data_IF_774808707577
#
_entry.id   IF_774808707577
#
_cell.length_a   1.000
_cell.length_b   1.000
_cell.length_c   1.000
_cell.angle_alpha   90.00
_cell.angle_beta   90.00
_cell.angle_gamma   90.00
#
_symmetry.space_group_name_H-M   'P 1'
#
loop_
_entity.id
_entity.type
_entity.pdbx_description
1 polymer ?
#
# COMPACT_ATOMS: atom_id res chain seq x y z
N UNK A 1 14.43 6.82 -29.77
CA UNK A 1 13.64 6.06 -28.87
C UNK A 1 14.44 5.73 -27.84
N UNK A 2 14.09 6.20 -26.63
CA UNK A 2 14.84 5.87 -25.45
C UNK A 2 13.79 4.88 -24.54
N UNK A 3 14.92 3.56 -25.11
CA UNK A 3 13.48 2.16 -24.61
C UNK A 3 14.12 2.16 -23.41
N UNK A 4 13.63 2.41 -22.32
CA UNK A 4 13.27 2.28 -20.85
C UNK A 4 12.93 0.50 -20.83
N UNK A 5 14.56 0.25 -20.97
CA UNK A 5 13.88 -1.24 -20.33
C UNK A 5 13.79 -1.25 -18.75
N UNK A 6 12.73 -1.45 -18.25
CA UNK A 6 12.31 -1.78 -17.04
C UNK A 6 12.93 -2.92 -16.68
N UNK A 7 13.74 -3.38 -15.80
CA UNK A 7 14.37 -4.11 -15.38
C UNK A 7 13.20 -4.73 -14.55
N UNK A 8 12.32 -6.03 -15.26
CA UNK A 8 11.60 -6.43 -14.84
C UNK A 8 11.77 -7.75 -13.87
N UNK A 9 13.15 -7.56 -13.16
CA UNK A 9 13.67 -8.28 -12.43
C UNK A 9 13.12 -8.60 -10.51
N UNK A 10 12.39 -7.50 -10.81
CA UNK A 10 11.62 -7.59 -9.00
C UNK A 10 10.21 -8.65 -9.24
N UNK A 11 10.76 -10.12 -9.03
CA UNK A 11 9.41 -10.94 -9.31
C UNK A 11 8.83 -10.51 -7.95
N UNK A 12 7.62 -10.37 -7.73
CA UNK A 12 6.49 -10.35 -6.77
C UNK A 12 6.39 -11.64 -6.03
N UNK A 13 6.60 -12.84 -6.96
CA UNK A 13 6.69 -13.89 -6.67
C UNK A 13 4.82 -14.11 -6.68
N UNK A 14 4.53 -14.93 -5.33
CA UNK A 14 3.13 -15.19 -5.43
C UNK A 14 2.69 -14.33 -4.85
N UNK A 15 3.07 -12.62 -4.49
CA UNK A 15 2.31 -12.03 -4.05
C UNK A 15 1.11 -11.27 -5.35
N UNK A 16 0.23 -10.97 -4.62
CA UNK A 16 -1.24 -10.79 -5.01
C UNK A 16 -2.02 -9.44 -4.40
N UNK A 17 -1.66 -8.89 -3.15
CA UNK A 17 -1.95 -7.81 -2.58
C UNK A 17 -0.92 -7.27 -2.13
N UNK A 18 -1.32 -5.81 -2.25
CA UNK A 18 -1.06 -4.55 -1.36
C UNK A 18 -1.77 -3.66 -0.47
N UNK A 19 -1.37 -3.94 0.91
CA UNK A 19 -2.13 -3.61 1.35
C UNK A 19 -2.04 -1.84 1.62
N UNK A 20 -2.77 -1.41 1.75
CA UNK A 20 -3.06 -0.07 2.26
C UNK A 20 -3.11 0.44 3.84
N UNK A 21 -2.14 1.26 4.31
CA UNK A 21 -2.02 2.16 5.34
C UNK A 21 -2.73 1.92 6.19
N UNK A 22 -4.10 2.01 6.25
CA UNK A 22 -5.15 1.82 6.99
C UNK A 22 -5.49 0.38 7.27
N UNK A 23 -5.73 -0.14 6.63
CA UNK A 23 -5.47 -2.07 6.85
C UNK A 23 -4.21 -2.18 7.59
N UNK A 24 -3.01 -1.92 7.51
CA UNK A 24 -1.99 -2.10 8.08
C UNK A 24 -1.94 -1.71 9.88
N UNK A 25 -2.61 -0.68 9.67
CA UNK A 25 -3.07 0.23 11.35
C UNK A 25 -4.09 -0.69 11.90
N UNK A 26 -4.78 -1.22 11.31
CA UNK A 26 -6.54 -2.27 11.73
C UNK A 26 -5.19 -3.74 12.06
N UNK A 27 -4.67 -3.95 11.57
CA UNK A 27 -3.39 -5.22 11.59
C UNK A 27 -2.87 -4.84 13.14
N UNK A 28 -2.13 -4.16 13.04
CA UNK A 28 -1.51 -3.20 14.26
C UNK A 28 -1.88 -3.39 15.62
N UNK A 29 -3.16 -2.94 15.48
CA UNK A 29 -4.08 -2.59 16.99
C UNK A 29 -5.19 -4.23 16.57
N UNK A 30 -4.73 -5.30 15.76
CA UNK A 30 -5.27 -6.63 16.29
C UNK A 30 -6.76 -6.49 15.92
N UNK A 31 -7.05 -5.82 14.57
CA UNK A 31 -8.41 -6.01 13.89
C UNK A 31 -8.69 -7.57 13.35
N UNK A 32 -9.65 -8.91 13.75
CA UNK A 32 -9.58 -9.78 13.80
C UNK A 32 -10.02 -10.25 12.53
N UNK A 33 -10.88 -9.48 11.94
CA UNK A 33 -11.07 -9.37 10.37
C UNK A 33 -9.83 -9.52 9.67
N UNK A 34 -9.28 -8.49 9.85
CA UNK A 34 -8.13 -8.14 9.20
C UNK A 34 -7.18 -9.48 9.40
N UNK A 35 -6.65 -9.56 10.29
CA UNK A 35 -5.92 -10.79 10.59
C UNK A 35 -6.16 -12.54 10.29
N UNK A 36 -7.78 -12.68 10.06
CA UNK A 36 -8.23 -13.86 9.05
C UNK A 36 -7.93 -13.73 8.10
N UNK A 37 -8.44 -12.71 7.37
CA UNK A 37 -8.17 -12.71 5.78
C UNK A 37 -6.20 -12.94 5.37
N UNK A 38 -5.72 -12.42 6.27
CA UNK A 38 -4.21 -12.74 5.98
C UNK A 38 -4.22 -14.10 6.04
N UNK A 39 -4.74 -14.53 7.35
CA UNK A 39 -4.63 -16.02 7.61
C UNK A 39 -4.96 -16.65 6.41
N UNK A 40 -5.79 -16.38 5.91
CA UNK A 40 -6.54 -17.56 5.14
C UNK A 40 -5.83 -17.23 3.43
N UNK A 41 -5.40 -16.08 3.34
CA UNK A 41 -4.53 -15.70 1.56
C UNK A 41 -2.87 -15.92 2.02
N UNK A 42 -2.66 -15.79 3.42
CA UNK A 42 -1.27 -16.17 3.43
C UNK A 42 -0.19 -15.06 3.51
N UNK A 43 0.41 -14.92 4.90
CA UNK A 43 1.37 -13.72 4.81
C UNK A 43 2.68 -13.48 3.12
N UNK A 44 2.75 -14.92 2.81
CA UNK A 44 3.90 -14.56 1.45
C UNK A 44 2.46 -13.77 0.17
N UNK A 45 1.59 -13.83 0.20
CA UNK A 45 0.65 -13.47 -0.40
C UNK A 45 0.49 -11.87 -0.54
N UNK A 46 0.89 -11.70 0.65
CA UNK A 46 0.48 -9.74 0.75
C UNK A 46 2.26 -9.13 0.34
N UNK A 47 2.12 -7.99 0.48
CA UNK A 47 3.58 -6.71 0.30
C UNK A 47 2.74 -5.64 0.89
N UNK A 48 3.64 -4.59 1.48
CA UNK A 48 3.75 -3.57 2.11
C UNK A 48 4.57 -2.35 0.86
N UNK A 49 3.86 -1.42 0.46
CA UNK A 49 4.80 0.00 0.16
C UNK A 49 5.62 0.36 0.76
N UNK A 50 6.63 0.73 0.07
CA UNK A 50 7.40 2.07 1.05
C UNK A 50 6.87 3.20 1.44
N UNK A 51 5.57 3.50 0.94
CA UNK A 51 5.02 4.60 1.25
C UNK A 51 3.97 4.32 2.40
N UNK A 52 3.79 3.29 2.50
CA UNK A 52 3.03 3.03 3.91
C UNK A 52 3.78 3.13 4.62
N UNK A 53 5.20 2.32 5.15
CA UNK A 53 6.25 2.28 5.76
C UNK A 53 6.22 4.01 6.35
N UNK A 54 6.65 4.70 5.58
CA UNK A 54 6.73 5.77 5.63
C UNK A 54 5.64 6.73 6.65
N UNK A 55 4.48 6.47 5.99
CA UNK A 55 3.02 6.64 6.75
C UNK A 55 2.81 6.30 8.19
N UNK A 56 3.41 5.08 8.24
CA UNK A 56 3.29 4.43 9.60
C UNK A 56 3.97 5.31 10.64
N UNK A 57 5.65 5.17 10.18
CA UNK A 57 6.88 5.95 11.11
C UNK A 57 6.15 7.47 11.36
N UNK A 58 5.34 8.28 10.11
CA UNK A 58 4.79 9.76 11.05
C UNK A 58 3.89 9.46 11.60
N UNK A 59 2.86 8.48 11.85
CA UNK A 59 2.16 8.49 12.75
C UNK A 59 2.51 8.09 13.79
N UNK A 60 3.47 7.27 14.28
CA UNK A 60 4.13 6.89 15.97
C UNK A 60 4.80 8.22 16.13
N UNK A 61 5.60 9.22 14.84
CA UNK A 61 6.43 10.16 15.70
C UNK A 61 5.11 10.91 15.92
N UNK A 62 4.11 11.35 15.75
CA UNK A 62 3.02 12.24 15.43
C UNK A 62 1.92 12.02 17.14
N UNK A 63 2.81 10.81 17.87
CA UNK A 63 2.15 10.52 19.22
C UNK A 63 2.29 11.30 20.14
N UNK A 64 1.61 11.98 21.25
CA UNK A 64 2.16 12.41 22.38
C UNK A 64 2.87 12.30 23.63
N UNK A 65 3.51 11.04 23.60
CA UNK A 65 4.28 10.79 24.45
C UNK A 65 4.98 9.69 24.21
N UNK A 66 6.80 9.99 24.56
CA UNK A 66 7.72 8.89 24.40
C UNK A 66 7.16 7.39 25.01
N UNK A 67 6.07 7.16 25.81
CA UNK A 67 6.12 5.75 25.94
C UNK A 67 5.21 5.24 25.09
N UNK A 68 4.17 5.92 24.40
CA UNK A 68 3.26 5.37 23.10
C UNK A 68 4.17 5.44 21.92
N UNK A 69 5.19 6.20 21.42
CA UNK A 69 5.75 6.17 20.42
C UNK A 69 6.48 4.67 20.88
N UNK A 70 7.77 4.38 21.77
CA UNK A 70 7.83 3.36 21.82
C UNK A 70 7.24 1.95 21.31
N UNK A 71 5.88 1.83 22.27
CA UNK A 71 5.09 0.71 21.92
C UNK A 71 4.48 0.81 20.55
N UNK A 72 4.30 2.17 19.57
CA UNK A 72 3.86 1.95 18.63
C UNK A 72 5.07 1.59 17.72
N UNK A 73 5.98 2.65 17.76
CA UNK A 73 7.22 1.78 16.64
C UNK A 73 7.64 0.59 16.64
N UNK A 74 7.65 -0.45 18.02
CA UNK A 74 7.65 -1.76 18.64
C UNK A 74 7.12 -2.47 17.64
N UNK A 75 5.49 -1.99 17.79
CA UNK A 75 4.48 -2.78 17.05
C UNK A 75 4.91 -3.03 15.00
N UNK A 76 4.81 -1.45 14.94
CA UNK A 76 5.49 -1.47 13.24
C UNK A 76 6.80 -2.45 13.12
N UNK A 77 7.69 -2.27 13.38
CA UNK A 77 8.62 -3.27 13.40
C UNK A 77 8.60 -4.78 13.13
N UNK A 78 7.57 -4.99 14.23
CA UNK A 78 7.44 -6.26 14.29
C UNK A 78 6.72 -6.35 13.25
N UNK A 79 5.59 -6.24 12.86
CA UNK A 79 4.66 -6.16 11.70
C UNK A 79 5.62 -5.95 10.50
N UNK A 80 6.69 -4.86 10.13
CA UNK A 80 7.42 -5.02 9.08
C UNK A 80 8.33 -6.04 8.88
N UNK A 81 8.65 -6.61 9.87
CA UNK A 81 9.37 -7.93 9.67
C UNK A 81 8.98 -9.14 9.17
N UNK A 82 7.77 -8.93 8.77
CA UNK A 82 6.94 -10.62 8.11
C UNK A 82 6.71 -10.19 7.03
N UNK A 83 6.44 -9.27 6.51
CA UNK A 83 6.04 -8.66 5.30
C UNK A 83 7.19 -8.33 4.27
N UNK A 84 7.05 -8.72 2.69
CA UNK A 84 7.76 -7.92 2.06
C UNK A 84 7.70 -6.46 1.92
N UNK A 85 8.55 -5.61 1.56
CA UNK A 85 8.93 -3.87 1.45
C UNK A 85 8.32 -4.36 0.11
N UNK A 86 7.90 -3.48 -0.52
CA UNK A 86 8.07 -2.94 -2.15
C UNK A 86 8.57 -1.44 -2.31
N UNK A 87 9.87 -1.55 -3.06
CA UNK A 87 9.87 0.01 -3.47
C UNK A 87 9.25 0.58 -4.31
N UNK A 88 9.21 2.06 -4.68
CA UNK A 88 8.53 2.43 -5.63
C UNK A 88 9.45 2.15 -6.76
N UNK A 89 8.57 2.16 -7.88
CA UNK A 89 9.30 1.95 -8.98
C UNK A 89 9.09 3.12 -9.89
N UNK A 90 9.68 3.24 -11.50
CA UNK A 90 9.64 4.16 -11.99
C UNK A 90 8.44 3.60 -13.02
N UNK A 91 7.58 4.51 -12.73
CA UNK A 91 6.13 4.26 -13.43
C UNK A 91 5.27 5.66 -14.29
N UNK A 92 6.27 6.25 -14.78
CA UNK A 92 5.43 7.49 -14.71
C UNK A 92 3.98 7.44 -15.92
N UNK A 93 3.95 6.54 -16.84
CA UNK A 93 2.43 6.44 -17.43
C UNK A 93 1.57 6.48 -16.60
N UNK A 94 1.50 4.84 -15.48
CA UNK A 94 0.15 4.73 -14.63
C UNK A 94 0.25 5.92 -13.57
N UNK A 95 1.05 6.88 -13.64
CA UNK A 95 1.18 8.19 -11.84
C UNK A 95 0.44 9.08 -12.97
N UNK A 96 1.01 9.64 -14.22
CA UNK A 96 0.60 10.43 -15.28
C UNK A 96 -1.38 10.07 -15.60
N UNK A 97 -1.29 8.71 -15.85
CA UNK A 97 -2.89 8.09 -16.31
C UNK A 97 -3.62 8.63 -15.20
N UNK A 98 -3.39 7.98 -13.82
CA UNK A 98 -4.11 8.16 -12.79
C UNK A 98 -4.54 9.58 -12.40
N UNK A 99 -3.40 10.24 -12.06
CA UNK A 99 -3.64 11.77 -11.66
C UNK A 99 -4.48 12.48 -12.88
N UNK A 100 -4.37 12.16 -14.08
CA UNK A 100 -5.03 13.11 -15.10
C UNK A 100 -6.34 12.28 -15.21
N UNK A 101 -6.97 11.06 -14.81
CA UNK A 101 -8.42 10.67 -14.59
C UNK A 101 -8.83 11.57 -13.72
N UNK A 102 -8.49 11.13 -12.38
CA UNK A 102 -9.47 11.42 -11.16
C UNK A 102 -9.25 13.29 -11.29
N UNK A 103 -7.95 13.87 -11.92
CA UNK A 103 -8.70 15.58 -12.33
C UNK A 103 -10.26 15.50 -13.05
N UNK A 104 -9.70 14.96 -14.02
CA UNK A 104 -11.07 15.03 -14.91
C UNK A 104 -12.32 14.50 -14.55
N UNK A 105 -12.52 13.76 -13.35
CA UNK A 105 -13.58 13.12 -12.46
C UNK A 105 -13.71 14.13 -11.34
N UNK A 106 -13.06 15.25 -11.05
CA UNK A 106 -13.67 16.34 -10.16
C UNK A 106 -13.27 15.22 -8.75
N UNK A 107 -12.03 14.42 -8.49
CA UNK A 107 -12.02 13.98 -7.13
C UNK A 107 -10.20 14.29 -6.67
N UNK A 108 -10.06 14.92 -5.76
CA UNK A 108 -9.04 15.52 -5.14
C UNK A 108 -8.53 14.02 -4.19
N UNK A 109 -7.35 13.39 -4.81
CA UNK A 109 -7.48 11.78 -4.11
C UNK A 109 -5.07 12.66 -3.33
N UNK A 110 -4.73 11.88 -2.77
CA UNK A 110 -4.04 11.84 -1.77
C UNK A 110 -2.86 11.58 -2.94
N UNK A 111 -1.59 12.28 -2.57
CA UNK A 111 -0.61 11.44 -3.93
C UNK A 111 -0.33 10.68 -3.37
N UNK A 112 -0.05 9.96 -1.95
CA UNK A 112 0.51 8.61 -1.22
C UNK A 112 -0.41 7.56 -2.09
N UNK A 113 -1.70 7.77 -2.22
CA UNK A 113 -3.00 6.52 -2.67
C UNK A 113 -2.39 6.89 -4.14
N UNK A 114 -2.17 7.35 -4.65
CA UNK A 114 -2.28 7.74 -6.20
C UNK A 114 -0.93 7.24 -6.50
N UNK A 115 0.10 6.81 -5.74
CA UNK A 115 1.04 6.42 -5.75
C UNK A 115 1.41 4.81 -5.29
N UNK A 116 0.61 4.11 -4.37
CA UNK A 116 0.48 2.86 -3.99
C UNK A 116 -0.60 2.23 -4.65
N UNK A 117 -1.72 3.21 -5.41
CA UNK A 117 -2.38 2.65 -6.85
C UNK A 117 -1.31 2.59 -8.05
N UNK A 118 -0.75 3.50 -7.94
CA UNK A 118 0.26 3.06 -9.55
C UNK A 118 1.31 2.14 -9.26
N UNK A 119 2.04 1.51 -7.58
CA UNK A 119 2.64 0.82 -7.67
C UNK A 119 1.88 -0.77 -7.84
N UNK A 120 0.58 -0.76 -7.64
CA UNK A 120 -0.27 -1.69 -7.71
C UNK A 120 -0.50 -2.41 -9.36
N UNK A 121 -1.01 -1.30 -10.01
CA UNK A 121 -1.05 -1.83 -11.28
C UNK A 121 0.24 -1.72 -12.48
N UNK A 122 1.36 -1.24 -11.98
CA UNK A 122 2.31 -1.85 -11.92
C UNK A 122 3.18 -3.04 -12.08
N UNK A 123 2.87 -3.69 -10.86
CA UNK A 123 3.00 -4.96 -10.09
C UNK A 123 1.78 -6.12 -10.31
N UNK A 124 0.64 -5.36 -10.84
CA UNK A 124 -0.86 -6.50 -11.39
C UNK A 124 -1.24 -6.58 -9.62
N UNK A 125 -0.67 -6.00 -8.84
CA UNK A 125 -1.47 -6.38 -7.57
C UNK A 125 -2.88 -5.87 -7.37
N UNK A 126 -4.14 -6.32 -6.19
CA UNK A 126 -4.89 -6.06 -5.76
C UNK A 126 -4.60 -4.83 -4.35
N UNK A 127 -5.46 -3.68 -4.68
CA UNK A 127 -5.21 -2.89 -3.27
C UNK A 127 -5.74 -3.30 -2.59
N UNK A 128 -5.48 -4.15 -0.86
CA UNK A 128 -6.72 -3.93 0.08
C UNK A 128 -6.84 -3.13 0.71
N UNK A 129 -8.02 -2.12 0.99
CA UNK A 129 -8.46 -1.07 1.49
C UNK A 129 -9.74 -0.92 1.87
N UNK A 130 -9.48 -0.38 3.00
CA UNK A 130 -11.43 -0.31 3.54
C UNK A 130 -11.58 1.46 3.64
N UNK A 131 -10.50 2.35 2.68
CA UNK A 131 -10.71 3.25 1.97
C UNK A 131 -11.73 3.39 0.31
N UNK A 132 -12.18 2.55 0.29
CA UNK A 132 -12.51 2.18 -1.27
C UNK A 132 -13.25 3.66 -2.52
N UNK A 133 -13.62 4.35 -1.52
CA UNK A 133 -13.96 6.06 -2.22
C UNK A 133 -12.53 6.30 -3.08
N UNK A 134 -11.67 6.15 -2.30
CA UNK A 134 -10.20 7.22 -3.14
C UNK A 134 -9.71 6.11 -3.99
N UNK A 135 -10.03 4.76 -4.27
CA UNK A 135 -9.58 3.99 -5.12
C UNK A 135 -10.56 3.37 -6.14
N UNK A 136 -11.74 3.83 -5.87
CA UNK A 136 -12.73 2.86 -6.98
C UNK A 136 -12.64 3.79 -8.70
N UNK A 137 -12.55 4.82 -8.46
CA UNK A 137 -12.73 5.43 -9.83
C UNK A 137 -10.75 5.73 -11.12
N UNK A 138 -9.96 4.59 -9.78
CA UNK A 138 -8.53 4.43 -11.10
C UNK A 138 -9.28 3.09 -11.75
N UNK A 139 -8.56 3.99 -13.03
CA UNK A 139 -9.19 2.83 -13.97
C UNK A 139 -8.39 1.21 -13.93
N UNK A 140 -8.80 0.31 -14.33
CA UNK A 140 -8.46 -0.75 -13.82
C UNK A 140 -7.50 -1.68 -12.50
N UNK A 141 -7.70 -0.71 -11.77
CA UNK A 141 -6.99 -0.76 -10.39
C UNK A 141 -7.97 -2.48 -9.68
N UNK A 142 -7.55 -2.99 -9.04
CA UNK A 142 -8.00 -3.86 -8.53
C UNK A 142 -8.32 -3.40 -7.23
N UNK A 143 -9.36 -4.00 -6.47
CA UNK A 143 -9.67 -3.26 -4.95
C UNK A 143 -10.43 -4.60 -4.14
N UNK A 144 -9.76 -5.08 -2.96
CA UNK A 144 -10.59 -5.40 -1.86
C UNK A 144 -11.20 -5.04 -1.13
N UNK A 145 -11.85 -4.92 -0.24
CA UNK A 145 -11.73 -4.42 1.37
C UNK A 145 -12.45 -6.05 2.31
N UNK A 146 -11.29 -5.88 3.48
CA UNK A 146 -10.96 -6.91 4.46
C UNK A 146 -11.73 -6.87 5.68
#
# INVERSE_FOLDING_TARGET
MIGWQINSAVTMGNRRYLLDTNVLIELIHGNRTVINHIIDVGISSCAISVISVHELYYGAYNTPSEKYFIQEMNRIKMLLSRFKIISLPEMPDDYGRIKTSLRLHGHIVDEFDMMIAGQALFYGLTVVTNNLKHFRDIENLKLEDW
#
